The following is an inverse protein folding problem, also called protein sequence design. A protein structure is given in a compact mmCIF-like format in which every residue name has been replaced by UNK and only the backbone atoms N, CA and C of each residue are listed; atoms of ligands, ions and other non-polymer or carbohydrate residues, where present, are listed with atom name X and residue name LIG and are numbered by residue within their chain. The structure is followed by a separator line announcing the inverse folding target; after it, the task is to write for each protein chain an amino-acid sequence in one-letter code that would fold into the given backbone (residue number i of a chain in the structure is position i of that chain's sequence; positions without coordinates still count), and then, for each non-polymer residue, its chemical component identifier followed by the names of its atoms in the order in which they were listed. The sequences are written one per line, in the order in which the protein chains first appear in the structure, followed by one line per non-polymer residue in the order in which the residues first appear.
data_IF_105920576252
#
_entry.id   IF_105920576252
#
_cell.length_a   1.000
_cell.length_b   1.000
_cell.length_c   1.000
_cell.angle_alpha   90.00
_cell.angle_beta   90.00
_cell.angle_gamma   90.00
#
_symmetry.space_group_name_H-M   'P 1'
#
loop_
_entity.id
_entity.type
_entity.pdbx_description
1 polymer ?
#
# COMPACT_ATOMS: atom_id res chain seq x y z
N UNK A 1 86.82 -41.78 12.59
CA UNK A 1 85.26 -41.59 13.65
C UNK A 1 84.43 -40.03 13.28
N UNK A 2 83.41 -40.70 12.17
CA UNK A 2 82.97 -39.40 11.50
C UNK A 2 81.07 -39.16 12.45
N UNK A 3 81.05 -38.32 13.13
CA UNK A 3 80.02 -37.94 13.82
C UNK A 3 78.87 -37.68 13.27
N UNK A 4 77.37 -37.71 12.86
CA UNK A 4 76.69 -37.18 11.67
C UNK A 4 75.81 -36.09 12.90
N UNK A 5 75.39 -35.19 12.54
CA UNK A 5 74.56 -34.43 13.68
C UNK A 5 73.50 -34.28 12.66
N UNK A 6 72.21 -34.92 13.24
CA UNK A 6 70.63 -34.85 12.45
C UNK A 6 70.29 -33.10 13.45
N UNK A 7 70.02 -32.47 12.30
CA UNK A 7 69.55 -31.11 12.90
C UNK A 7 67.95 -31.49 12.20
N UNK A 8 66.70 -31.63 13.36
CA UNK A 8 65.93 -31.35 13.46
C UNK A 8 65.08 -29.89 13.28
N UNK A 9 64.43 -29.68 11.84
CA UNK A 9 63.65 -28.48 11.58
C UNK A 9 61.96 -28.83 12.14
N UNK A 10 61.32 -27.94 12.88
CA UNK A 10 60.14 -27.72 13.44
C UNK A 10 59.79 -27.10 13.01
N UNK A 11 58.57 -27.45 11.69
CA UNK A 11 57.50 -26.35 10.79
C UNK A 11 56.21 -25.85 11.57
N UNK A 12 56.33 -24.57 12.25
CA UNK A 12 55.11 -24.12 13.23
C UNK A 12 54.52 -23.50 11.84
N UNK A 13 53.14 -24.47 11.31
CA UNK A 13 51.87 -24.10 10.84
C UNK A 13 51.38 -22.53 11.47
N UNK A 14 51.17 -21.64 11.06
CA UNK A 14 50.22 -20.48 11.37
C UNK A 14 48.36 -20.64 11.10
N UNK A 15 48.23 -21.07 11.77
CA UNK A 15 46.78 -21.25 11.23
C UNK A 15 45.83 -19.90 11.79
N UNK A 16 45.80 -19.50 10.36
CA UNK A 16 44.62 -17.73 10.36
C UNK A 16 43.38 -18.06 10.51
N UNK A 17 43.14 -17.80 11.38
CA UNK A 17 41.10 -17.81 12.04
C UNK A 17 40.94 -16.57 11.37
N UNK A 18 40.35 -17.11 10.23
CA UNK A 18 39.06 -16.12 9.70
C UNK A 18 38.38 -15.63 10.22
N UNK A 19 38.10 -14.78 11.17
CA UNK A 19 36.91 -14.09 11.64
C UNK A 19 35.75 -14.07 11.06
N UNK A 20 34.45 -14.36 11.06
CA UNK A 20 33.42 -14.20 10.33
C UNK A 20 33.41 -12.47 10.21
N UNK A 21 33.02 -11.79 8.77
CA UNK A 21 32.48 -10.51 8.80
C UNK A 21 31.20 -10.84 8.65
N UNK A 22 31.00 -9.84 10.14
CA UNK A 22 29.27 -9.21 10.08
C UNK A 22 29.34 -8.48 9.10
N UNK A 23 27.65 -9.08 8.47
CA UNK A 23 27.56 -8.44 7.18
C UNK A 23 26.70 -6.97 8.49
N UNK A 24 27.50 -5.75 8.07
CA UNK A 24 27.13 -4.79 8.69
C UNK A 24 25.13 -4.79 8.06
N UNK A 25 24.02 -4.58 9.11
CA UNK A 25 22.72 -4.58 8.70
C UNK A 25 22.73 -3.11 7.87
N UNK A 26 22.92 -3.09 6.31
CA UNK A 26 22.50 -1.71 6.09
C UNK A 26 21.30 -1.54 5.88
N UNK A 27 20.97 0.25 6.88
CA UNK A 27 19.97 0.44 7.31
C UNK A 27 18.84 0.69 6.11
N UNK A 28 17.85 1.14 6.35
CA UNK A 28 16.48 1.21 4.75
C UNK A 28 17.27 2.14 4.03
N UNK A 29 16.95 1.96 2.44
CA UNK A 29 17.69 3.12 1.75
C UNK A 29 16.05 3.18 0.55
N UNK A 30 16.20 4.73 0.53
CA UNK A 30 14.95 5.32 -0.47
C UNK A 30 15.75 5.74 -1.88
N UNK A 31 15.87 4.85 -2.72
CA UNK A 31 16.30 5.45 -4.13
C UNK A 31 14.75 5.59 -5.02
N UNK A 32 14.65 6.26 -6.29
CA UNK A 32 13.68 6.16 -7.23
C UNK A 32 13.46 5.00 -8.23
N UNK A 33 12.56 4.07 -8.20
CA UNK A 33 12.17 3.28 -8.65
C UNK A 33 11.79 3.42 -10.64
N UNK A 34 11.03 4.38 -10.52
CA UNK A 34 10.53 4.91 -11.66
C UNK A 34 10.05 6.08 -11.94
N UNK A 35 9.70 6.95 -12.99
CA UNK A 35 9.03 7.83 -13.19
C UNK A 35 7.82 7.98 -13.92
N UNK A 36 6.39 8.80 -13.69
CA UNK A 36 5.11 9.41 -14.21
C UNK A 36 5.18 9.66 -15.22
N UNK A 37 4.61 10.13 -16.08
CA UNK A 37 4.69 10.31 -17.86
C UNK A 37 3.91 12.35 -17.08
N UNK A 38 3.46 12.49 -16.09
CA UNK A 38 2.64 13.72 -16.26
C UNK A 38 2.92 14.48 -14.99
N UNK A 39 3.53 15.67 -15.61
CA UNK A 39 3.45 16.55 -14.37
C UNK A 39 2.32 16.88 -13.50
N UNK A 40 1.30 16.52 -13.45
CA UNK A 40 0.37 16.87 -12.95
C UNK A 40 -0.40 15.21 -12.19
N UNK A 41 0.56 14.40 -12.16
CA UNK A 41 0.03 13.00 -11.81
C UNK A 41 -0.75 13.24 -10.12
N UNK A 42 0.41 14.05 -9.39
CA UNK A 42 -0.44 13.88 -8.01
C UNK A 42 -0.74 12.42 -7.58
N UNK A 43 0.57 11.62 -8.02
CA UNK A 43 -0.06 10.34 -7.38
C UNK A 43 -0.42 9.67 -6.19
N UNK A 44 -1.12 9.32 -5.98
CA UNK A 44 -1.99 8.51 -4.57
C UNK A 44 -2.41 6.87 -4.39
N UNK A 45 -2.70 5.78 -5.43
CA UNK A 45 -2.66 4.79 -5.24
C UNK A 45 -1.79 3.65 -5.91
N UNK A 46 -1.49 2.69 -5.57
CA UNK A 46 0.07 2.07 -6.40
C UNK A 46 -0.89 0.56 -6.25
N UNK A 47 -0.78 -0.67 -7.15
CA UNK A 47 -1.19 -2.00 -7.62
C UNK A 47 -0.40 -2.66 -8.13
N UNK A 48 -0.05 -3.93 -7.73
CA UNK A 48 0.94 -4.57 -8.70
C UNK A 48 0.11 -6.27 -9.15
N UNK A 49 -0.01 -6.19 -10.61
CA UNK A 49 -0.18 -7.60 -10.83
C UNK A 49 0.56 -8.44 -10.80
N UNK A 50 -0.10 -9.26 -9.78
CA UNK A 50 0.20 -10.37 -9.18
C UNK A 50 0.95 -11.68 -9.99
N UNK A 51 0.56 -11.38 -11.49
CA UNK A 51 0.86 -12.84 -12.61
C UNK A 51 1.78 -11.87 -13.10
N UNK A 52 2.33 -10.39 -13.56
CA UNK A 52 3.24 -9.94 -14.50
C UNK A 52 4.34 -9.41 -13.43
N UNK A 53 4.01 -8.66 -12.24
CA UNK A 53 4.58 -7.77 -11.17
C UNK A 53 4.75 -6.39 -12.08
N UNK A 54 3.69 -5.87 -12.70
CA UNK A 54 3.62 -4.92 -13.31
C UNK A 54 3.48 -3.83 -12.26
N UNK A 55 3.37 -2.52 -12.13
CA UNK A 55 3.04 -2.11 -11.48
C UNK A 55 1.77 -0.43 -12.24
N UNK A 56 0.70 -0.65 -11.31
CA UNK A 56 0.13 0.80 -12.01
C UNK A 56 -0.72 1.52 -10.54
N UNK A 57 -0.16 3.09 -11.12
CA UNK A 57 -0.29 4.17 -10.37
C UNK A 57 -1.34 4.74 -11.23
N UNK A 58 -2.16 5.40 -9.71
CA UNK A 58 -3.43 6.50 -9.78
C UNK A 58 -2.84 7.93 -9.97
N UNK A 59 -3.75 8.63 -10.84
CA UNK A 59 -3.50 10.42 -10.75
C UNK A 59 -4.39 10.72 -9.66
N UNK A 60 -4.27 11.67 -8.57
CA UNK A 60 -5.39 11.85 -7.69
C UNK A 60 -6.33 13.15 -9.00
N UNK A 61 -5.42 14.25 -9.33
CA UNK A 61 -5.72 14.89 -9.93
C UNK A 61 -5.98 14.89 -11.46
N UNK A 62 -6.27 14.15 -12.12
CA UNK A 62 -6.62 13.72 -12.91
C UNK A 62 -7.40 12.46 -13.74
N UNK A 63 -7.58 11.60 -12.62
CA UNK A 63 -8.12 9.87 -12.78
C UNK A 63 -7.10 9.18 -14.19
N UNK A 64 -6.15 9.61 -14.26
CA UNK A 64 -5.12 8.65 -15.45
C UNK A 64 -4.54 7.81 -14.53
N UNK A 65 -4.22 6.54 -14.90
CA UNK A 65 -3.80 5.23 -14.47
C UNK A 65 -2.27 5.13 -15.43
N UNK A 66 -1.22 4.77 -14.72
CA UNK A 66 0.01 4.77 -15.32
C UNK A 66 0.23 3.23 -15.12
N UNK A 67 1.12 2.18 -15.99
CA UNK A 67 1.87 1.52 -16.03
C UNK A 67 3.24 1.28 -16.52
N UNK A 68 4.01 0.89 -15.21
CA UNK A 68 5.27 0.61 -15.29
C UNK A 68 5.30 -0.92 -15.47
N UNK A 69 6.05 -1.47 -16.66
CA UNK A 69 6.17 -2.70 -16.36
C UNK A 69 7.00 -3.15 -15.73
N UNK A 70 7.71 -4.66 -15.18
CA UNK A 70 8.49 -5.26 -14.10
C UNK A 70 9.93 -4.58 -14.03
N UNK A 71 10.33 -3.92 -13.13
CA UNK A 71 11.92 -3.69 -14.03
C UNK A 71 11.95 -2.37 -14.55
N UNK A 72 11.04 -1.54 -15.50
CA UNK A 72 10.98 -0.52 -15.77
C UNK A 72 11.23 0.86 -15.02
N UNK A 73 11.91 1.93 -16.05
CA UNK A 73 12.98 2.85 -15.36
C UNK A 73 11.50 4.01 -15.41
N UNK A 74 10.11 4.13 -16.08
CA UNK A 74 9.52 4.47 -16.35
C UNK A 74 8.31 3.90 -16.71
N UNK A 75 6.91 4.62 -16.65
CA UNK A 75 5.38 4.36 -16.90
C UNK A 75 5.13 5.03 -18.13
N UNK A 76 4.11 4.54 -18.56
CA UNK A 76 3.45 5.14 -19.68
C UNK A 76 1.80 4.97 -18.86
N UNK A 77 1.05 5.86 -20.28
CA UNK A 77 -0.24 5.97 -19.63
C UNK A 77 -1.09 4.34 -20.08
N UNK A 78 -1.70 4.24 -18.86
CA UNK A 78 -2.57 3.11 -18.98
C UNK A 78 -3.74 3.24 -19.61
N UNK A 79 -4.25 4.26 -18.54
CA UNK A 79 -5.88 4.39 -18.66
C UNK A 79 -5.29 6.24 -19.00
N UNK A 80 -6.02 6.51 -19.74
CA UNK A 80 -6.33 8.22 -20.15
C UNK A 80 -7.25 9.30 -19.29
N UNK A 81 -6.41 10.09 -18.67
CA UNK A 81 -7.14 11.32 -17.90
C UNK A 81 -9.01 11.39 -18.99
N UNK A 82 -9.85 11.10 -17.63
CA UNK A 82 -11.57 11.20 -18.04
C UNK A 82 -11.87 9.81 -18.27
N UNK A 83 -11.14 9.07 -18.77
CA UNK A 83 -11.58 7.29 -18.85
C UNK A 83 -13.32 7.26 -18.40
N UNK A 84 -13.91 7.12 -18.91
CA UNK A 84 -15.54 6.63 -18.10
C UNK A 84 -15.76 7.31 -17.24
N UNK A 85 -15.25 8.95 -17.63
CA UNK A 85 -16.16 9.92 -16.25
C UNK A 85 -15.45 9.99 -15.65
N UNK A 86 -14.04 9.46 -15.09
CA UNK A 86 -13.19 9.19 -14.19
C UNK A 86 -12.13 10.73 -13.96
N UNK A 87 -12.46 11.03 -12.67
CA UNK A 87 -11.90 12.35 -12.34
C UNK A 87 -10.71 12.36 -11.28
N UNK A 88 -10.36 11.90 -10.57
CA UNK A 88 -9.59 10.89 -9.87
C UNK A 88 -9.24 9.71 -9.88
N UNK A 89 -8.12 9.29 -9.24
CA UNK A 89 -7.73 7.67 -9.37
C UNK A 89 -6.99 7.37 -7.84
N UNK A 90 -7.21 7.00 -6.50
CA UNK A 90 -7.17 6.82 -5.47
C UNK A 90 -7.13 5.46 -5.41
N UNK A 91 -6.94 4.92 -4.45
CA UNK A 91 -6.79 3.55 -3.80
C UNK A 91 -6.90 2.71 -5.27
N UNK A 92 -5.54 1.49 -5.81
CA UNK A 92 -6.35 0.72 -6.96
C UNK A 92 -5.80 -0.56 -6.08
N UNK A 93 -6.23 -1.75 -6.79
CA UNK A 93 -5.61 -3.29 -6.77
C UNK A 93 -5.41 -3.76 -7.94
N UNK A 94 -4.61 -4.22 -8.34
CA UNK A 94 -4.88 -5.55 -9.45
C UNK A 94 -4.72 -7.22 -8.69
N UNK A 95 -5.64 -7.87 -9.23
CA UNK A 95 -6.27 -9.29 -9.02
C UNK A 95 -5.88 -10.09 -9.84
N UNK A 96 -5.90 -11.32 -9.38
CA UNK A 96 -5.62 -12.26 -9.80
C UNK A 96 -6.64 -13.12 -11.03
N UNK A 97 -7.45 -12.45 -11.38
CA UNK A 97 -8.16 -12.67 -12.70
C UNK A 97 -8.00 -11.59 -13.69
N UNK A 98 -7.26 -10.71 -13.67
CA UNK A 98 -6.22 -10.17 -14.25
C UNK A 98 -7.35 -8.68 -14.45
N UNK A 99 -7.86 -8.19 -13.39
CA UNK A 99 -8.86 -7.01 -13.08
C UNK A 99 -7.84 -5.94 -12.33
N UNK A 100 -8.26 -4.63 -12.67
CA UNK A 100 -8.03 -3.29 -12.36
C UNK A 100 -9.01 -2.70 -11.50
N UNK A 101 -9.11 -2.55 -10.25
CA UNK A 101 -9.73 -1.72 -9.46
C UNK A 101 -9.29 -0.71 -9.09
N UNK A 102 -10.51 0.39 -9.83
CA UNK A 102 -9.77 2.07 -9.54
C UNK A 102 -10.81 2.64 -8.49
N UNK A 103 -10.33 3.31 -7.31
CA UNK A 103 -11.23 3.99 -7.06
C UNK A 103 -10.87 5.56 -7.71
N UNK A 104 -11.96 6.40 -7.71
CA UNK A 104 -12.64 7.80 -7.61
C UNK A 104 -13.42 8.13 -6.31
N UNK A 105 -12.85 8.64 -5.54
CA UNK A 105 -14.12 9.28 -4.55
C UNK A 105 -14.56 9.80 -4.82
N UNK A 106 -15.19 10.38 -6.11
CA UNK A 106 -16.59 10.94 -6.09
C UNK A 106 -17.37 10.22 -7.10
N UNK A 107 -17.13 9.22 -7.70
CA UNK A 107 -17.94 8.42 -8.26
C UNK A 107 -18.31 7.14 -7.84
N UNK A 108 -16.96 6.21 -7.30
CA UNK A 108 -16.49 5.28 -6.68
C UNK A 108 -16.00 4.44 -7.27
N UNK A 109 -16.06 3.41 -7.52
CA UNK A 109 -15.23 2.16 -8.04
C UNK A 109 -15.48 1.12 -9.65
N UNK A 110 -14.28 1.44 -10.71
CA UNK A 110 -14.89 0.85 -11.49
C UNK A 110 -13.76 -0.16 -11.73
N UNK A 111 -13.95 -1.26 -12.72
CA UNK A 111 -13.22 -2.49 -13.19
C UNK A 111 -13.11 -2.74 -13.99
N UNK A 112 -11.67 -2.56 -14.55
CA UNK A 112 -11.11 -2.79 -15.52
C UNK A 112 -10.81 -4.30 -15.94
N UNK A 113 -10.65 -4.85 -17.21
CA UNK A 113 -9.79 -6.06 -17.83
C UNK A 113 -8.19 -5.31 -18.33
N UNK A 114 -7.34 -5.75 -17.72
CA UNK A 114 -6.14 -5.82 -17.24
C UNK A 114 -5.10 -5.81 -18.96
N UNK A 115 -5.84 -6.83 -20.09
CA UNK A 115 -5.33 -6.98 -21.15
C UNK A 115 -5.82 -6.47 -21.72
N UNK A 116 -7.50 -5.83 -22.51
CA UNK A 116 -7.78 -4.82 -23.23
C UNK A 116 -8.60 -3.32 -22.91
N UNK A 117 -8.48 -3.69 -21.77
CA UNK A 117 -9.06 -1.51 -20.83
C UNK A 117 -10.03 -1.91 -20.64
N UNK A 118 -10.93 -2.60 -21.03
CA UNK A 118 -12.44 -2.91 -21.13
C UNK A 118 -13.31 -2.42 -19.88
N UNK A 119 -13.85 -1.66 -19.41
CA UNK A 119 -14.76 -1.33 -18.19
C UNK A 119 -15.53 -2.72 -17.97
N UNK A 120 -15.03 -3.35 -17.18
CA UNK A 120 -16.36 -4.78 -16.63
C UNK A 120 -17.44 -4.15 -15.64
N UNK A 121 -17.18 -3.52 -15.27
CA UNK A 121 -18.52 -2.92 -13.65
C UNK A 121 -18.15 -1.72 -13.51
N UNK A 122 -18.85 -0.95 -12.76
CA UNK A 122 -19.06 0.63 -11.68
C UNK A 122 -19.67 -0.12 -10.93
N UNK A 123 -19.43 0.03 -9.77
CA UNK A 123 -20.17 0.55 -8.29
C UNK A 123 -19.98 2.21 -7.95
N UNK A 124 -21.18 2.54 -8.18
CA UNK A 124 -21.13 3.82 -8.00
C UNK A 124 -21.55 4.08 -6.19
N UNK A 125 -21.78 5.47 -6.19
CA UNK A 125 -21.57 5.78 -4.26
C UNK A 125 -22.81 6.42 -4.89
N UNK A 126 -23.58 5.77 -3.60
CA UNK A 126 -24.74 6.02 -2.97
C UNK A 126 -25.10 7.64 -3.11
N UNK A 127 -26.28 8.04 -3.65
CA UNK A 127 -26.43 9.63 -3.39
C UNK A 127 -26.33 9.72 -1.91
N UNK A 128 -26.60 11.01 -1.53
CA UNK A 128 -27.04 11.83 -0.27
C UNK A 128 -25.79 12.17 0.49
N UNK A 129 -25.28 12.13 1.90
CA UNK A 129 -24.47 12.60 2.56
C UNK A 129 -22.79 12.17 1.75
N UNK A 130 -21.89 13.38 2.40
CA UNK A 130 -20.70 13.28 2.35
C UNK A 130 -20.21 12.34 2.35
N UNK A 131 -19.28 11.72 1.50
CA UNK A 131 -18.42 10.37 1.03
C UNK A 131 -16.82 10.65 0.74
N UNK A 132 -16.02 9.72 0.96
CA UNK A 132 -14.79 9.57 0.39
C UNK A 132 -14.72 8.35 0.20
N UNK A 133 -14.84 8.02 -0.72
CA UNK A 133 -13.96 6.13 -0.63
C UNK A 133 -12.50 6.14 -0.81
N UNK A 134 -11.71 5.29 -0.39
CA UNK A 134 -10.42 5.69 -0.13
C UNK A 134 -9.58 4.59 -1.13
N UNK A 135 -9.51 3.66 0.04
CA UNK A 135 -8.84 2.51 -0.43
C UNK A 135 -9.73 1.46 -0.41
N UNK A 136 -8.87 -0.41 -1.17
CA UNK A 136 -9.25 -1.36 -1.47
C UNK A 136 -8.81 -2.27 -1.06
N UNK A 137 -9.14 -3.10 -0.40
CA UNK A 137 -8.44 -4.65 -0.90
C UNK A 137 -9.35 -5.74 -2.05
N UNK A 138 -8.19 -6.70 -2.07
CA UNK A 138 -9.33 -7.58 -3.22
C UNK A 138 -9.00 -9.28 -2.62
N UNK A 139 -9.95 -9.98 -2.08
CA UNK A 139 -9.20 -11.37 -1.51
C UNK A 139 -9.16 -12.35 -2.49
N UNK A 140 -8.74 -13.69 -1.40
CA UNK A 140 -8.30 -14.71 -2.82
C UNK A 140 -9.07 -14.77 -3.37
N UNK A 141 -10.58 -15.17 -2.84
CA UNK A 141 -11.92 -15.27 -3.22
C UNK A 141 -12.28 -14.62 -4.38
N UNK A 142 -11.63 -13.06 -4.64
CA UNK A 142 -11.93 -12.07 -5.36
C UNK A 142 -13.28 -11.28 -4.75
N UNK A 143 -13.64 -11.19 -3.30
CA UNK A 143 -14.33 -9.92 -3.02
C UNK A 143 -13.49 -8.89 -3.20
N UNK A 144 -13.85 -8.04 -2.60
CA UNK A 144 -13.62 -6.68 -2.63
C UNK A 144 -14.36 -5.81 -1.24
N UNK A 145 -13.28 -5.06 -0.67
CA UNK A 145 -13.64 -4.59 0.67
C UNK A 145 -13.12 -2.71 0.56
N UNK A 146 -13.68 -2.17 0.38
CA UNK A 146 -13.25 -0.57 0.37
C UNK A 146 -13.65 0.51 1.76
N UNK A 147 -12.71 1.00 1.68
CA UNK A 147 -12.95 2.41 2.93
C UNK A 147 -14.02 3.23 2.35
N UNK A 148 -14.51 4.00 3.63
CA UNK A 148 -14.89 5.38 3.56
C UNK A 148 -14.42 6.20 4.65
N UNK A 149 -13.47 7.16 4.19
CA UNK A 149 -12.63 8.21 5.18
C UNK A 149 -13.74 9.26 5.87
N UNK A 150 -14.82 9.39 5.44
CA UNK A 150 -15.73 10.33 5.75
C UNK A 150 -16.48 9.45 7.22
N UNK A 151 -17.12 8.11 6.46
CA UNK A 151 -17.73 7.35 7.40
C UNK A 151 -17.38 6.02 7.52
N UNK A 152 -17.56 5.57 9.08
CA UNK A 152 -16.73 4.65 9.71
C UNK A 152 -17.52 3.21 9.14
N UNK A 153 -17.35 3.06 7.95
CA UNK A 153 -17.96 2.00 7.11
C UNK A 153 -17.29 1.44 6.05
N UNK A 154 -17.02 -0.37 5.58
CA UNK A 154 -16.72 -0.74 4.86
C UNK A 154 -17.63 -1.46 3.62
N UNK A 155 -17.68 -1.01 2.81
CA UNK A 155 -18.21 -1.31 1.41
C UNK A 155 -18.09 -2.69 0.73
N UNK A 156 -18.69 -3.87 0.38
CA UNK A 156 -18.40 -4.93 -0.24
C UNK A 156 -18.70 -5.17 -1.84
N UNK A 157 -17.98 -5.51 -2.44
CA UNK A 157 -18.30 -6.23 -3.99
C UNK A 157 -17.98 -7.34 -3.79
N UNK A 158 -18.46 -8.22 -4.53
CA UNK A 158 -18.94 -9.71 -4.40
C UNK A 158 -18.26 -10.02 -6.16
N UNK A 159 -17.71 -11.31 -6.46
CA UNK A 159 -17.49 -11.72 -7.84
C UNK A 159 -18.45 -11.58 -8.39
N UNK A 160 -19.53 -12.40 -8.10
CA UNK A 160 -20.84 -12.12 -9.17
C UNK A 160 -21.18 -11.27 -9.29
N UNK A 161 -21.15 -10.17 -8.54
CA UNK A 161 -21.79 -8.89 -8.85
C UNK A 161 -21.22 -8.16 -10.15
N UNK A 162 -19.33 -7.82 -9.74
CA UNK A 162 -18.31 -7.71 -11.19
C UNK A 162 -18.76 -8.63 -12.09
N UNK A 163 -19.29 -9.98 -12.42
CA UNK A 163 -19.36 -10.65 -13.45
C UNK A 163 -20.81 -10.33 -13.44
N UNK A 164 -21.90 -9.50 -13.30
CA UNK A 164 -23.31 -9.42 -13.45
C UNK A 164 -22.66 -8.31 -14.52
N UNK A 165 -21.60 -6.98 -14.28
CA UNK A 165 -21.32 -6.17 -15.09
C UNK A 165 -22.25 -4.89 -14.98
N UNK A 166 -21.73 -4.13 -15.72
CA UNK A 166 -22.84 -2.94 -15.74
C UNK A 166 -22.64 -1.95 -14.47
N UNK A 167 -23.32 -0.83 -14.17
CA UNK A 167 -23.35 -0.31 -12.96
C UNK A 167 -24.21 -0.47 -11.99
N UNK A 168 -23.54 -0.79 -9.99
CA UNK A 168 -24.41 -1.10 -9.54
C UNK A 168 -24.18 0.12 -8.65
N UNK A 169 -24.89 0.25 -7.33
CA UNK A 169 -24.51 0.83 -6.16
C UNK A 169 -23.53 -0.27 -5.37
N UNK A 170 -22.57 0.64 -4.55
CA UNK A 170 -21.83 0.50 -3.49
C UNK A 170 -22.94 0.48 -2.11
N UNK A 171 -22.51 -1.07 -1.71
CA UNK A 171 -23.42 -1.24 -1.00
C UNK A 171 -22.57 -1.20 0.52
N UNK A 172 -22.92 -0.44 1.66
CA UNK A 172 -22.35 -0.66 2.78
C UNK A 172 -22.34 -2.24 3.54
N UNK A 173 -20.92 -2.59 4.17
CA UNK A 173 -21.16 -4.13 4.59
C UNK A 173 -20.87 -4.23 6.17
N UNK A 174 -19.66 -3.69 6.59
CA UNK A 174 -19.75 -3.27 8.03
C UNK A 174 -19.48 -1.49 8.37
N UNK A 175 -20.16 -1.66 9.55
CA UNK A 175 -20.06 -0.52 10.22
C UNK A 175 -19.17 -0.76 11.25
N UNK A 176 -18.39 0.04 11.36
CA UNK A 176 -17.06 0.03 12.62
C UNK A 176 -17.51 0.83 13.63
N UNK A 177 -18.25 1.95 13.72
CA UNK A 177 -18.85 2.76 14.36
C UNK A 177 -18.67 2.88 15.89
N UNK A 178 -19.14 1.64 16.08
CA UNK A 178 -19.34 1.21 17.53
C UNK A 178 -17.76 0.72 18.06
N UNK A 179 -17.09 0.70 16.97
CA UNK A 179 -15.80 0.31 17.53
C UNK A 179 -14.35 1.52 17.41
N UNK A 180 -14.21 2.23 16.12
CA UNK A 180 -13.82 3.62 15.95
C UNK A 180 -14.63 4.95 16.26
N UNK A 181 -13.41 5.24 17.46
CA UNK A 181 -13.98 6.41 17.89
C UNK A 181 -14.56 8.02 17.47
N UNK A 182 -15.23 8.48 17.60
CA UNK A 182 -15.76 9.73 16.59
C UNK A 182 -14.97 10.65 16.31
N UNK A 183 -14.72 11.35 15.36
CA UNK A 183 -13.79 12.39 14.98
C UNK A 183 -14.78 13.63 14.19
N UNK A 184 -13.92 14.49 14.70
CA UNK A 184 -14.69 15.81 13.58
C UNK A 184 -15.04 15.28 12.48
N UNK A 185 -16.31 16.07 11.69
CA UNK A 185 -17.03 16.44 10.57
C UNK A 185 -15.99 16.64 9.31
N UNK A 186 -14.78 17.44 9.77
CA UNK A 186 -13.80 17.20 8.51
C UNK A 186 -12.41 16.32 8.52
N UNK A 187 -13.00 15.32 9.28
CA UNK A 187 -11.67 14.13 9.48
C UNK A 187 -11.52 13.34 8.45
N UNK A 188 -10.50 13.17 7.75
CA UNK A 188 -10.52 11.62 7.25
C UNK A 188 -10.20 10.70 7.85
N UNK A 189 -11.02 9.70 8.21
CA UNK A 189 -11.00 8.45 9.29
C UNK A 189 -10.36 7.13 8.56
N UNK A 190 -11.35 6.54 8.20
CA UNK A 190 -10.01 5.24 7.89
C UNK A 190 -10.06 5.29 6.69
N UNK A 191 -8.89 4.91 6.25
CA UNK A 191 -8.10 4.57 5.00
C UNK A 191 -7.48 3.18 4.50
N UNK A 192 -6.07 3.07 4.34
CA UNK A 192 -5.62 1.61 4.28
C UNK A 192 -6.20 0.72 4.58
N UNK A 193 -6.75 -0.69 3.37
CA UNK A 193 -7.23 -1.48 4.19
C UNK A 193 -6.40 -2.77 3.37
N UNK A 194 -6.07 -4.04 4.58
CA UNK A 194 -5.42 -4.94 3.77
C UNK A 194 -5.99 -6.25 4.00
N UNK A 195 -6.23 -7.30 3.82
CA UNK A 195 -6.48 -8.58 4.34
C UNK A 195 -5.83 -9.57 4.64
N UNK A 196 -5.92 -10.33 5.79
CA UNK A 196 -5.00 -11.87 5.73
C UNK A 196 -4.84 -12.52 4.25
N UNK A 197 -3.86 -13.60 4.87
CA UNK A 197 -4.03 -14.96 3.30
C UNK A 197 -4.97 -15.73 3.34
N UNK A 198 -6.06 -15.54 4.16
CA UNK A 198 -6.91 -16.63 3.57
C UNK A 198 -8.38 -15.41 3.73
N UNK A 199 -8.81 -14.71 3.05
CA UNK A 199 -9.68 -13.29 3.36
C UNK A 199 -10.37 -13.26 4.30
N UNK A 200 -10.68 -13.73 5.51
CA UNK A 200 -11.43 -13.69 6.44
C UNK A 200 -11.21 -12.67 7.52
N UNK A 201 -9.93 -12.04 7.63
CA UNK A 201 -9.71 -10.74 8.63
C UNK A 201 -9.53 -9.67 7.86
N UNK A 202 -9.69 -8.28 7.39
CA UNK A 202 -9.31 -7.21 7.25
C UNK A 202 -8.52 -6.20 8.32
N UNK A 203 -7.23 -5.71 8.18
CA UNK A 203 -6.87 -4.87 8.62
C UNK A 203 -6.88 -3.95 8.66
N UNK A 204 -8.15 -2.46 9.38
CA UNK A 204 -8.07 -1.08 8.48
C UNK A 204 -7.55 0.01 9.37
N UNK A 205 -6.93 1.16 9.06
CA UNK A 205 -5.67 1.92 9.35
C UNK A 205 -6.88 3.26 9.84
N UNK A 206 -7.36 3.96 11.00
CA UNK A 206 -7.75 4.98 11.29
C UNK A 206 -6.81 5.98 11.29
N UNK A 207 -6.57 6.79 10.09
CA UNK A 207 -5.65 7.53 10.19
C UNK A 207 -5.46 9.12 11.27
N UNK A 208 -6.69 9.79 11.65
CA UNK A 208 -6.97 10.79 12.40
C UNK A 208 -6.57 9.94 14.05
N UNK A 209 -7.50 9.04 14.32
CA UNK A 209 -6.77 8.00 16.05
C UNK A 209 -5.77 7.41 16.15
N UNK A 210 -5.08 7.27 14.78
CA UNK A 210 -3.56 6.47 15.10
C UNK A 210 -4.19 4.72 15.82
N UNK A 211 -5.63 4.41 15.11
CA UNK A 211 -5.84 2.63 15.43
C UNK A 211 -5.67 2.16 14.27
N UNK A 212 -5.71 0.69 14.71
CA UNK A 212 -5.61 -0.23 13.80
C UNK A 212 -6.91 -1.08 13.87
N UNK A 213 -7.65 -1.37 13.66
CA UNK A 213 -8.75 -2.34 13.46
C UNK A 213 -8.80 -3.80 12.53
N UNK A 214 -9.10 -4.61 13.21
CA UNK A 214 -9.63 -6.39 12.74
C UNK A 214 -10.92 -6.58 12.50
N UNK A 215 -11.66 -6.71 11.28
CA UNK A 215 -12.73 -7.26 11.12
C UNK A 215 -12.71 -8.42 10.34
N UNK A 216 -13.30 -8.92 11.38
CA UNK A 216 -13.98 -10.57 10.55
C UNK A 216 -15.00 -10.44 9.98
N UNK A 217 -14.95 -10.81 8.54
CA UNK A 217 -15.93 -10.80 7.42
C UNK A 217 -16.70 -11.70 7.69
N UNK A 218 -16.93 -13.04 8.46
CA UNK A 218 -17.61 -14.01 8.69
C UNK A 218 -18.85 -13.34 9.26
N UNK A 219 -18.91 -12.78 10.53
CA UNK A 219 -19.27 -12.47 11.25
C UNK A 219 -19.61 -11.00 11.71
N UNK A 220 -18.79 -10.20 11.05
CA UNK A 220 -18.58 -8.53 10.82
C UNK A 220 -18.55 -7.97 12.16
N UNK A 221 -17.83 -8.82 12.90
CA UNK A 221 -16.94 -8.84 13.98
C UNK A 221 -15.99 -7.63 13.92
N UNK A 222 -15.67 -6.47 15.12
CA UNK A 222 -14.86 -5.60 14.77
C UNK A 222 -14.26 -4.83 15.68
N UNK A 223 -12.82 -5.35 16.06
CA UNK A 223 -12.05 -5.52 17.29
C UNK A 223 -10.64 -3.82 17.11
N UNK A 224 -10.52 -3.69 17.94
CA UNK A 224 -9.31 -2.63 18.26
C UNK A 224 -8.17 -3.41 18.09
N UNK A 225 -7.14 -3.44 17.44
CA UNK A 225 -5.48 -4.06 17.87
C UNK A 225 -4.92 -3.13 18.26
N UNK A 226 -4.26 -3.87 19.61
CA UNK A 226 -3.22 -3.21 20.56
C UNK A 226 -1.76 -2.96 19.89
N UNK A 227 -1.50 -1.92 19.72
CA UNK A 227 -0.42 -1.31 19.26
C UNK A 227 0.33 -1.44 20.48
N UNK A 228 1.80 -2.17 19.85
CA UNK A 228 2.96 -2.07 21.08
C UNK A 228 4.04 -1.12 20.24
N UNK A 229 4.42 -0.07 20.86
CA UNK A 229 5.64 0.80 20.22
C UNK A 229 5.67 1.92 19.50
N UNK A 230 4.32 2.16 19.14
CA UNK A 230 3.88 3.33 18.38
C UNK A 230 2.70 3.38 18.21
N UNK A 231 1.74 4.35 17.12
CA UNK A 231 0.76 4.58 16.51
C UNK A 231 0.42 4.28 14.75
N UNK A 232 -0.50 4.70 14.65
CA UNK A 232 -0.56 4.70 12.82
C UNK A 232 -1.46 5.78 12.98
N UNK A 233 -0.85 7.05 13.73
CA UNK A 233 -1.54 8.54 13.11
C UNK A 233 -0.98 8.83 12.35
N UNK A 234 -1.79 9.54 10.91
CA UNK A 234 -1.44 9.91 9.53
C UNK A 234 -0.66 8.39 8.36
N UNK A 235 -1.62 7.89 9.65
CA UNK A 235 -1.30 6.42 8.23
C UNK A 235 -2.13 6.07 7.28
N UNK A 236 -1.29 6.30 6.51
CA UNK A 236 -2.75 6.36 4.70
C UNK A 236 -3.09 4.60 4.27
N UNK A 237 -2.30 4.21 3.58
CA UNK A 237 -1.95 2.84 2.20
C UNK A 237 -1.12 2.43 3.54
N UNK A 238 -1.74 0.43 3.54
CA UNK A 238 -1.30 -0.14 3.90
C UNK A 238 -1.16 -0.89 3.27
N UNK A 239 -0.15 -1.94 3.67
CA UNK A 239 0.78 -3.63 2.68
C UNK A 239 0.73 -4.16 3.69
N UNK A 240 0.28 -6.14 3.74
CA UNK A 240 0.42 -6.64 4.50
C UNK A 240 1.24 -8.14 3.30
N UNK A 241 2.04 -8.64 4.08
CA UNK A 241 2.77 -10.05 3.50
C UNK A 241 2.59 -10.82 4.92
N UNK A 242 1.82 -11.86 4.86
CA UNK A 242 1.86 -12.85 5.59
C UNK A 242 1.82 -12.13 6.99
N UNK A 243 2.51 -12.26 8.32
CA UNK A 243 2.31 -11.52 9.53
C UNK A 243 2.96 -9.90 9.56
N UNK A 244 3.68 -9.46 8.60
CA UNK A 244 3.91 -8.23 8.14
C UNK A 244 3.39 -7.17 7.84
N UNK A 245 3.34 -5.87 8.32
CA UNK A 245 2.17 -5.04 8.05
C UNK A 245 3.45 -3.76 7.80
N UNK A 246 3.01 -3.08 6.62
CA UNK A 246 3.85 -2.08 6.63
C UNK A 246 2.95 -0.91 6.44
N UNK A 247 2.82 0.21 6.99
CA UNK A 247 1.88 1.41 7.18
C UNK A 247 3.20 2.72 6.29
N UNK A 248 2.09 3.42 5.31
CA UNK A 248 2.79 4.53 4.90
C UNK A 248 2.05 6.00 6.14
N UNK A 249 2.86 6.63 6.80
CA UNK A 249 2.28 7.87 7.41
C UNK A 249 2.82 9.43 6.36
N UNK A 250 1.08 9.93 5.49
CA UNK A 250 1.47 10.92 4.75
C UNK A 250 2.30 12.19 5.40
N UNK A 251 1.30 12.75 6.54
CA UNK A 251 2.20 13.93 6.76
C UNK A 251 3.85 14.21 7.52
N UNK A 252 4.06 13.14 7.77
CA UNK A 252 5.37 12.64 8.55
C UNK A 252 6.46 11.99 7.89
N UNK A 253 6.17 11.69 6.37
CA UNK A 253 7.03 11.13 5.63
C UNK A 253 7.56 10.24 6.55
N UNK A 254 6.79 9.05 6.85
CA UNK A 254 7.48 7.81 7.42
C UNK A 254 6.74 6.66 7.29
N UNK A 255 7.43 5.61 7.32
CA UNK A 255 6.76 3.88 6.96
C UNK A 255 6.99 3.56 8.04
N UNK A 256 6.39 2.60 8.33
CA UNK A 256 6.44 1.87 9.58
C UNK A 256 6.19 0.02 8.81
N UNK A 257 6.94 -0.53 10.46
CA UNK A 257 6.70 -1.77 9.89
C UNK A 257 6.36 -2.38 11.21
N UNK A 258 5.17 -3.29 11.27
CA UNK A 258 5.08 -4.12 12.27
C UNK A 258 4.84 -5.30 12.37
N UNK A 259 4.64 -6.23 13.30
CA UNK A 259 4.37 -7.42 13.03
C UNK A 259 3.42 -8.13 13.92
N UNK A 260 2.20 -8.49 13.35
CA UNK A 260 1.23 -8.76 13.93
C UNK A 260 1.10 -10.48 14.50
N UNK A 261 0.34 -10.38 15.37
CA UNK A 261 -0.02 -11.60 16.08
C UNK A 261 -0.46 -12.71 15.52
N UNK A 262 -0.33 -13.97 15.26
CA UNK A 262 -1.09 -15.30 14.98
C UNK A 262 -2.54 -14.78 14.46
N UNK A 263 -3.05 -14.63 15.39
CA UNK A 263 -4.52 -14.14 15.79
C UNK A 263 -5.30 -12.56 15.09
N UNK A 264 -4.38 -11.54 15.29
CA UNK A 264 -4.36 -10.24 14.73
C UNK A 264 -4.65 -9.22 15.51
N UNK A 265 -4.44 -9.47 16.55
CA UNK A 265 -5.11 -9.04 18.09
C UNK A 265 -4.16 -7.99 18.59
N UNK A 266 -3.24 -8.10 18.22
CA UNK A 266 -1.97 -7.05 18.38
C UNK A 266 -0.91 -7.04 17.56
N UNK A 267 0.00 -5.82 17.76
CA UNK A 267 0.57 -5.58 16.41
C UNK A 267 1.65 -5.04 16.94
N UNK A 268 3.55 -5.27 16.90
CA UNK A 268 4.65 -4.70 17.52
C UNK A 268 5.20 -4.14 16.40
N UNK A 269 5.70 -2.85 16.72
CA UNK A 269 6.31 -1.71 15.74
C UNK A 269 7.24 -2.47 16.08
N UNK A 270 8.16 -3.06 14.57
CA UNK A 270 9.65 -3.42 14.40
C UNK A 270 10.92 -2.33 13.63
N UNK A 271 10.21 -1.61 12.92
CA UNK A 271 11.13 -0.53 12.31
C UNK A 271 10.30 0.67 11.65
N UNK A 272 10.81 1.34 11.94
CA UNK A 272 10.43 3.06 11.81
C UNK A 272 11.21 3.83 10.45
N UNK A 273 10.95 4.24 9.19
CA UNK A 273 11.69 5.42 8.52
C UNK A 273 11.07 6.94 8.53
N UNK A 274 12.11 7.26 8.90
CA UNK A 274 11.06 8.91 8.06
C UNK A 274 12.27 9.44 7.60
N UNK A 275 12.16 10.24 6.96
CA UNK A 275 12.68 10.87 5.68
C UNK A 275 12.02 12.13 4.61
N UNK A 276 12.26 12.88 4.23
CA UNK A 276 11.55 13.79 3.20
C UNK A 276 11.83 13.22 1.82
N UNK A 277 13.04 12.33 1.59
CA UNK A 277 13.04 11.43 0.32
C UNK A 277 11.43 10.75 -0.15
N UNK A 278 10.62 10.68 0.82
CA UNK A 278 9.71 9.52 0.60
C UNK A 278 8.48 10.67 -0.48
N UNK A 279 8.34 12.04 0.34
CA UNK A 279 7.44 12.84 -0.06
C UNK A 279 6.08 13.03 -0.26
N UNK A 280 5.52 12.72 0.99
CA UNK A 280 4.61 12.87 1.56
C UNK A 280 3.99 11.28 0.62
N UNK A 281 4.35 9.98 1.10
CA UNK A 281 3.79 9.02 0.75
C UNK A 281 2.26 8.48 1.07
N UNK A 282 1.95 8.24 0.26
CA UNK A 282 0.10 8.10 0.23
C UNK A 282 0.01 6.13 0.45
N UNK A 283 0.48 5.78 -0.49
CA UNK A 283 0.96 4.40 -0.37
C UNK A 283 1.52 3.69 -0.59
N UNK A 284 1.68 1.90 -0.68
CA UNK A 284 3.04 1.45 -0.71
C UNK A 284 2.58 -0.23 -1.30
N UNK A 285 2.86 -0.89 -1.59
CA UNK A 285 3.08 -2.32 -2.62
C UNK A 285 4.35 -3.11 -2.67
N UNK A 286 4.19 -4.19 -1.43
CA UNK A 286 5.36 -5.20 -1.64
C UNK A 286 5.80 -5.69 -2.82
N UNK A 287 7.54 -5.68 -3.05
CA UNK A 287 7.62 -7.01 -4.26
C UNK A 287 9.27 -7.61 -3.38
N UNK A 288 9.52 -8.41 -4.56
CA UNK A 288 10.72 -9.71 -4.06
C UNK A 288 11.90 -8.14 -3.40
N UNK A 289 11.98 -7.11 -4.22
CA UNK A 289 12.79 -6.05 -4.27
C UNK A 289 12.49 -5.03 -2.92
N UNK A 290 12.01 -5.11 -2.35
CA UNK A 290 11.51 -3.99 -1.24
C UNK A 290 10.29 -3.50 -1.38
N UNK A 291 9.98 -2.12 -1.10
CA UNK A 291 8.50 -1.51 -0.97
C UNK A 291 8.65 -0.75 -2.66
N UNK A 292 7.72 -0.45 -3.42
CA UNK A 292 7.19 0.21 -3.89
C UNK A 292 6.65 1.46 -3.10
N UNK A 293 6.73 3.06 -3.06
CA UNK A 293 6.14 3.71 -2.31
C UNK A 293 6.05 4.75 -3.30
N UNK A 294 4.39 5.22 -3.01
CA UNK A 294 3.83 6.38 -4.15
C UNK A 294 4.79 7.97 -3.03
N UNK A 295 5.72 8.52 -4.25
CA UNK A 295 5.69 9.43 -3.77
C UNK A 295 4.72 10.62 -4.10
N UNK A 296 3.29 11.08 -3.53
CA UNK A 296 2.60 12.39 -3.60
C UNK A 296 2.65 13.85 -3.94
N UNK A 297 4.03 13.89 -3.24
CA UNK A 297 3.84 15.58 -3.39
C UNK A 297 2.70 16.66 -2.88
N UNK A 298 1.87 15.76 -2.26
CA UNK A 298 0.26 16.41 -2.02
C UNK A 298 0.39 17.86 -1.29
N UNK A 299 1.53 18.39 -0.64
CA UNK A 299 2.27 19.14 -0.01
C UNK A 299 3.15 20.73 -1.27
N UNK A 300 2.77 20.05 -2.19
CA UNK A 300 3.32 20.92 -3.33
C UNK A 300 2.23 21.27 -4.42
N UNK A 301 1.62 21.82 -4.05
CA UNK A 301 0.78 22.24 -4.94
C UNK A 301 -0.77 21.23 -5.66
N UNK A 302 -0.76 20.22 -4.55
CA UNK A 302 -1.73 19.26 -4.08
C UNK A 302 -2.80 19.69 -3.44
N UNK A 303 -3.60 18.71 -2.86
CA UNK A 303 -4.79 18.85 -1.91
C UNK A 303 -4.35 18.99 -0.65
N UNK A 304 -3.22 19.15 -0.14
CA UNK A 304 -2.52 19.13 1.20
C UNK A 304 -1.94 20.85 1.48
N UNK A 305 -1.65 21.25 0.07
CA UNK A 305 -0.53 22.47 0.45
C UNK A 305 -0.56 23.25 -0.75
N UNK A 306 0.22 24.52 -0.90
CA UNK A 306 0.26 25.00 -1.67
C UNK A 306 1.97 24.84 -2.17
N UNK A 307 2.52 25.42 -3.28
CA UNK A 307 3.89 25.25 -3.84
C UNK A 307 3.86 24.59 -5.29
N UNK A 308 4.64 24.20 -5.64
CA UNK A 308 5.21 23.52 -6.78
C UNK A 308 6.25 22.35 -6.39
N UNK A 309 5.67 20.89 -7.16
CA UNK A 309 5.84 19.84 -7.32
C UNK A 309 7.27 20.03 -7.99
N UNK A 310 7.92 18.78 -7.64
CA UNK A 310 9.27 18.27 -8.46
C UNK A 310 8.95 17.26 -9.67
N UNK A 311 9.10 17.64 -10.67
CA UNK A 311 8.75 16.91 -11.73
C UNK A 311 10.17 16.32 -12.21
N UNK A 312 9.86 14.70 -13.39
CA UNK A 312 8.57 14.20 -13.68
C UNK A 312 8.34 13.58 -11.70
N UNK A 313 7.09 13.19 -11.53
CA UNK A 313 6.67 12.45 -10.09
C UNK A 313 6.93 11.22 -10.21
N UNK A 314 7.36 10.89 -8.99
CA UNK A 314 7.80 9.18 -9.16
C UNK A 314 7.58 7.99 -7.82
N UNK A 315 8.13 6.89 -8.35
CA UNK A 315 7.75 5.78 -7.11
C UNK A 315 8.89 5.50 -6.88
N UNK A 316 8.84 5.67 -5.13
CA UNK A 316 10.27 5.63 -4.51
C UNK A 316 10.53 3.43 -4.79
N UNK A 317 11.62 3.29 -4.33
CA UNK A 317 11.75 2.15 -4.07
C UNK A 317 12.47 2.06 -2.79
N UNK A 318 11.91 1.36 -1.53
CA UNK A 318 12.57 1.36 -0.14
C UNK A 318 12.90 -0.28 -0.05
N UNK A 319 14.27 0.06 0.28
CA UNK A 319 14.98 -1.49 0.60
C UNK A 319 15.24 -1.44 2.22
N UNK A 320 15.17 -2.49 2.83
CA UNK A 320 15.71 -3.08 4.48
C UNK A 320 14.58 -2.29 5.53
N UNK A 321 13.33 -2.53 4.94
CA UNK A 321 12.38 -2.10 6.16
C UNK A 321 11.74 -3.14 6.20
#
# INVERSE_FOLDING_TARGET
MHRRTFLTGAAAGAVALAAPRAAAATGPRVSTAFALPDDRAYPEGIALDPRTGDAYVGSFTTGAVYRAAAGARAAGVFLPAGTDGRTTANGLKADRAGRLWVIDHTTGIDVYDLRDRALLARFAVPEGDQRFINDLVVTADGTAYATDSVRPVLYRITPAEVARGGSAPLVAHVDLSGAVPPHSRDAYTLNGIVADPTGRLLFVVDMTGGGLYRVDVTDGSVRHVTLHGGDLVNGDGLELSHRTLWAAHNRTNTLTRWHLSPDGTEARLTRTLTTPALQIPTTLAHTHHGLLVVRSQFDKGGPMGAGTPTTPFTVARVTGM
#
